data_IF_967931498072
#
_entry.id   IF_967931498072
#
_cell.length_a   1.000
_cell.length_b   1.000
_cell.length_c   1.000
_cell.angle_alpha   90.00
_cell.angle_beta   90.00
_cell.angle_gamma   90.00
#
_symmetry.space_group_name_H-M   'P 1'
#
loop_
_entity.id
_entity.type
_entity.pdbx_description
1 polymer ?
2 non-polymer ?
3 non-polymer ?
4 water ?
#
# COMPACT_ATOMS: atom_id res chain seq x y z
N UNK A 1 3.81 2.83 -3.68
CA UNK A 1 4.15 1.77 -4.67
C UNK A 1 3.51 2.08 -6.02
N UNK A 2 3.98 1.39 -7.05
CA UNK A 2 3.47 1.58 -8.39
C UNK A 2 2.03 1.10 -8.55
N UNK A 3 1.41 1.52 -9.64
CA UNK A 3 0.05 1.15 -9.99
C UNK A 3 -0.13 1.64 -11.43
N UNK A 4 0.82 1.28 -12.28
CA UNK A 4 0.83 1.68 -13.69
C UNK A 4 -0.24 1.02 -14.54
N UNK A 5 -0.67 -0.17 -14.18
CA UNK A 5 -1.69 -0.86 -14.95
C UNK A 5 -2.83 -1.31 -14.06
N UNK A 6 -4.04 -1.03 -14.53
CA UNK A 6 -5.25 -1.36 -13.81
C UNK A 6 -5.43 -2.84 -13.48
N UNK A 7 -5.01 -3.74 -14.36
CA UNK A 7 -5.22 -5.17 -14.10
C UNK A 7 -4.02 -6.11 -14.16
N UNK A 8 -2.81 -5.56 -14.31
CA UNK A 8 -1.60 -6.38 -14.39
C UNK A 8 -0.66 -6.13 -13.20
N UNK A 9 -0.24 -7.19 -12.53
CA UNK A 9 0.66 -7.08 -11.37
C UNK A 9 2.07 -6.67 -11.78
N UNK A 10 2.45 -7.01 -13.01
CA UNK A 10 3.78 -6.70 -13.50
C UNK A 10 4.24 -5.29 -13.19
N UNK A 11 3.38 -4.32 -13.45
CA UNK A 11 3.71 -2.93 -13.19
C UNK A 11 2.77 -2.29 -12.17
N UNK A 12 2.15 -3.10 -11.33
CA UNK A 12 1.24 -2.58 -10.31
C UNK A 12 1.48 -3.23 -8.96
N UNK A 13 2.48 -2.73 -8.22
CA UNK A 13 2.78 -3.27 -6.91
C UNK A 13 1.56 -3.25 -6.00
N UNK A 14 0.75 -2.18 -6.08
CA UNK A 14 -0.44 -2.08 -5.24
C UNK A 14 -1.38 -3.27 -5.39
N UNK A 15 -1.64 -3.65 -6.64
CA UNK A 15 -2.52 -4.78 -6.92
C UNK A 15 -1.85 -6.06 -6.45
N UNK A 16 -0.54 -6.15 -6.63
CA UNK A 16 0.23 -7.32 -6.23
C UNK A 16 0.13 -7.52 -4.72
N UNK A 17 0.24 -6.44 -3.97
CA UNK A 17 0.16 -6.53 -2.51
C UNK A 17 -1.21 -7.04 -2.07
N UNK A 18 -2.25 -6.65 -2.80
CA UNK A 18 -3.60 -7.07 -2.47
C UNK A 18 -3.86 -8.52 -2.85
N UNK A 19 -3.42 -8.91 -4.04
CA UNK A 19 -3.60 -10.30 -4.51
C UNK A 19 -2.89 -11.27 -3.58
N UNK A 20 -1.71 -10.87 -3.09
CA UNK A 20 -0.95 -11.71 -2.19
C UNK A 20 -1.63 -11.78 -0.83
N UNK A 21 -2.24 -10.67 -0.41
CA UNK A 21 -2.96 -10.63 0.87
C UNK A 21 -4.16 -11.58 0.78
N UNK A 22 -4.82 -11.57 -0.38
CA UNK A 22 -5.98 -12.44 -0.60
C UNK A 22 -5.51 -13.91 -0.57
N UNK A 23 -4.31 -14.18 -1.10
CA UNK A 23 -3.77 -15.54 -1.07
C UNK A 23 -3.55 -15.96 0.38
N UNK A 24 -3.16 -15.01 1.23
CA UNK A 24 -2.93 -15.32 2.64
C UNK A 24 -4.25 -15.76 3.26
N UNK A 25 -5.35 -15.10 2.87
CA UNK A 25 -6.67 -15.44 3.39
C UNK A 25 -7.11 -16.82 2.87
N UNK A 26 -6.75 -17.14 1.63
CA UNK A 26 -7.10 -18.44 1.06
C UNK A 26 -6.31 -19.53 1.77
N UNK A 27 -5.04 -19.26 2.05
CA UNK A 27 -4.19 -20.24 2.71
C UNK A 27 -4.61 -20.49 4.17
N UNK A 28 -5.26 -19.52 4.79
CA UNK A 28 -5.70 -19.71 6.17
C UNK A 28 -6.95 -20.59 6.23
N UNK A 29 -6.85 -21.69 6.98
CA UNK A 29 -7.96 -22.62 7.10
C UNK A 29 -8.54 -22.72 8.50
N UNK A 30 -8.12 -21.83 9.39
CA UNK A 30 -8.63 -21.87 10.76
C UNK A 30 -9.51 -20.69 11.12
N UNK A 31 -9.29 -19.56 10.46
CA UNK A 31 -10.06 -18.37 10.79
C UNK A 31 -10.88 -17.73 9.68
N UNK A 32 -10.32 -17.67 8.47
CA UNK A 32 -10.98 -17.03 7.35
C UNK A 32 -12.13 -17.81 6.69
N UNK A 33 -13.24 -17.12 6.46
CA UNK A 33 -14.39 -17.71 5.77
C UNK A 33 -14.07 -17.50 4.29
N UNK A 34 -13.82 -18.58 3.57
CA UNK A 34 -13.47 -18.52 2.15
C UNK A 34 -14.51 -17.85 1.26
N UNK A 35 -15.72 -17.71 1.78
CA UNK A 35 -16.80 -17.06 1.06
C UNK A 35 -16.41 -15.59 0.84
N UNK A 36 -15.55 -15.08 1.72
CA UNK A 36 -15.08 -13.71 1.64
C UNK A 36 -14.10 -13.56 0.48
N UNK A 37 -13.26 -14.58 0.27
CA UNK A 37 -12.32 -14.55 -0.83
C UNK A 37 -13.09 -14.63 -2.15
N UNK A 38 -14.15 -15.43 -2.15
CA UNK A 38 -15.00 -15.59 -3.32
C UNK A 38 -15.62 -14.26 -3.72
N UNK A 39 -16.06 -13.49 -2.73
CA UNK A 39 -16.67 -12.18 -2.96
C UNK A 39 -15.70 -11.17 -3.56
N UNK A 40 -14.46 -11.20 -3.08
CA UNK A 40 -13.42 -10.29 -3.56
C UNK A 40 -13.13 -10.53 -5.05
N UNK A 41 -13.10 -11.79 -5.44
CA UNK A 41 -12.84 -12.12 -6.84
C UNK A 41 -14.08 -11.85 -7.70
N UNK A 42 -15.25 -12.00 -7.11
CA UNK A 42 -16.48 -11.76 -7.84
C UNK A 42 -16.55 -10.30 -8.27
N UNK A 43 -16.05 -9.41 -7.42
CA UNK A 43 -16.05 -7.98 -7.70
C UNK A 43 -14.64 -7.46 -7.92
N UNK A 44 -13.77 -8.34 -8.42
CA UNK A 44 -12.37 -7.99 -8.67
C UNK A 44 -12.22 -6.78 -9.58
N UNK A 45 -13.07 -6.66 -10.58
CA UNK A 45 -13.00 -5.52 -11.50
C UNK A 45 -13.17 -4.20 -10.77
N UNK A 46 -14.16 -4.13 -9.87
CA UNK A 46 -14.40 -2.90 -9.11
C UNK A 46 -13.27 -2.67 -8.12
N UNK A 47 -12.74 -3.76 -7.56
CA UNK A 47 -11.65 -3.70 -6.60
C UNK A 47 -10.43 -3.08 -7.27
N UNK A 48 -9.99 -3.69 -8.36
CA UNK A 48 -8.83 -3.21 -9.10
C UNK A 48 -9.02 -1.78 -9.61
N UNK A 49 -10.26 -1.43 -9.97
CA UNK A 49 -10.56 -0.07 -10.44
C UNK A 49 -10.22 0.92 -9.33
N UNK A 50 -10.66 0.58 -8.12
CA UNK A 50 -10.40 1.44 -6.97
C UNK A 50 -8.91 1.58 -6.67
N UNK A 51 -8.19 0.47 -6.69
CA UNK A 51 -6.76 0.46 -6.41
C UNK A 51 -5.99 1.35 -7.39
N UNK A 52 -6.45 1.38 -8.63
CA UNK A 52 -5.83 2.16 -9.70
C UNK A 52 -6.24 3.64 -9.72
N UNK A 53 -7.52 3.89 -9.45
CA UNK A 53 -8.06 5.25 -9.47
C UNK A 53 -7.36 6.22 -8.53
N UNK A 54 -6.91 5.71 -7.39
CA UNK A 54 -6.23 6.54 -6.41
C UNK A 54 -5.07 7.35 -6.97
N UNK A 55 -4.42 6.86 -8.02
CA UNK A 55 -3.27 7.55 -8.60
C UNK A 55 -3.54 8.36 -9.88
N UNK A 56 -4.72 8.21 -10.46
CA UNK A 56 -4.97 8.89 -11.72
C UNK A 56 -6.10 9.91 -11.84
N UNK A 57 -6.83 10.17 -10.76
CA UNK A 57 -7.92 11.13 -10.84
C UNK A 57 -8.31 11.79 -9.51
N UNK A 58 -9.00 12.92 -9.61
CA UNK A 58 -9.46 13.63 -8.43
C UNK A 58 -10.70 12.93 -7.90
N UNK A 59 -10.95 13.05 -6.58
CA UNK A 59 -10.14 13.79 -5.60
C UNK A 59 -8.97 12.96 -5.05
N UNK A 60 -8.98 11.68 -5.37
CA UNK A 60 -7.98 10.73 -4.90
C UNK A 60 -6.52 11.14 -5.03
N UNK A 61 -6.12 11.73 -6.16
CA UNK A 61 -4.72 12.10 -6.31
C UNK A 61 -4.42 13.58 -6.10
N UNK A 62 -5.36 14.28 -5.47
CA UNK A 62 -5.22 15.69 -5.12
C UNK A 62 -4.55 16.59 -6.18
N UNK A 63 -5.16 16.68 -7.36
CA UNK A 63 -4.64 17.52 -8.44
C UNK A 63 -3.20 17.21 -8.84
N UNK A 64 -2.85 15.93 -8.83
CA UNK A 64 -1.50 15.49 -9.19
C UNK A 64 -0.41 15.79 -8.18
N UNK A 65 -0.77 15.97 -6.92
CA UNK A 65 0.23 16.24 -5.89
C UNK A 65 0.32 15.02 -4.98
N UNK A 66 -0.66 14.13 -5.11
CA UNK A 66 -0.73 12.91 -4.32
C UNK A 66 -0.55 13.13 -2.81
N UNK A 67 -0.93 14.31 -2.34
CA UNK A 67 -0.80 14.65 -0.93
C UNK A 67 -1.47 13.63 -0.01
N UNK A 68 -2.62 13.09 -0.43
CA UNK A 68 -3.32 12.12 0.41
C UNK A 68 -2.67 10.73 0.47
N UNK A 69 -1.62 10.54 -0.32
CA UNK A 69 -0.91 9.27 -0.36
C UNK A 69 0.27 9.25 0.62
N UNK A 70 0.37 10.29 1.46
CA UNK A 70 1.45 10.37 2.43
C UNK A 70 0.90 10.56 3.83
N UNK A 71 1.65 10.07 4.82
CA UNK A 71 1.28 10.21 6.22
C UNK A 71 2.47 9.96 7.13
N UNK A 72 2.96 11.01 7.76
CA UNK A 72 4.08 10.88 8.69
C UNK A 72 3.42 10.61 10.05
N UNK A 73 3.64 9.41 10.61
CA UNK A 73 3.04 9.07 11.90
C UNK A 73 3.49 9.93 13.09
N UNK A 74 4.66 10.56 12.99
CA UNK A 74 5.16 11.39 14.10
C UNK A 74 4.38 12.69 14.31
N UNK A 75 4.03 13.37 13.22
CA UNK A 75 3.28 14.61 13.32
C UNK A 75 1.89 14.49 12.71
N UNK A 76 1.58 13.30 12.18
CA UNK A 76 0.28 13.06 11.56
C UNK A 76 -0.03 13.92 10.35
N UNK A 77 0.99 14.32 9.61
CA UNK A 77 0.81 15.18 8.44
C UNK A 77 1.35 14.60 7.13
N UNK A 78 0.95 15.20 6.02
CA UNK A 78 1.44 14.80 4.71
C UNK A 78 2.50 15.83 4.36
N UNK A 79 3.08 15.76 3.16
CA UNK A 79 4.15 16.70 2.80
C UNK A 79 3.71 18.13 2.44
N UNK A 80 2.40 18.35 2.35
CA UNK A 80 1.89 19.67 2.03
C UNK A 80 1.08 20.17 3.22
N UNK A 81 1.40 21.36 3.73
CA UNK A 81 0.69 21.94 4.87
C UNK A 81 -0.83 22.04 4.67
N UNK A 82 -1.58 21.62 5.69
CA UNK A 82 -3.04 21.66 5.68
C UNK A 82 -3.73 20.75 4.66
N UNK A 83 -2.96 19.88 4.00
CA UNK A 83 -3.56 18.97 3.03
C UNK A 83 -4.05 17.70 3.72
N UNK A 84 -4.94 16.98 3.06
CA UNK A 84 -5.47 15.72 3.59
C UNK A 84 -4.38 14.66 3.54
N UNK A 85 -4.37 13.75 4.52
CA UNK A 85 -3.35 12.71 4.56
C UNK A 85 -3.93 11.29 4.44
N UNK A 86 -3.03 10.33 4.23
CA UNK A 86 -3.39 8.94 4.03
C UNK A 86 -4.24 8.27 5.10
N UNK A 87 -3.96 8.54 6.38
CA UNK A 87 -4.72 7.92 7.46
C UNK A 87 -6.21 8.28 7.48
N UNK A 88 -6.53 9.56 7.34
CA UNK A 88 -7.92 9.97 7.36
C UNK A 88 -8.58 9.64 6.02
N UNK A 89 -7.82 9.72 4.93
CA UNK A 89 -8.37 9.43 3.63
C UNK A 89 -8.63 7.93 3.45
N UNK A 90 -7.73 7.10 3.95
CA UNK A 90 -7.92 5.67 3.84
C UNK A 90 -9.09 5.19 4.69
N UNK A 91 -9.22 5.75 5.88
CA UNK A 91 -10.30 5.38 6.78
C UNK A 91 -11.64 5.80 6.18
N UNK A 92 -11.65 6.96 5.55
CA UNK A 92 -12.84 7.50 4.91
C UNK A 92 -13.44 6.51 3.93
N UNK A 93 -12.60 5.96 3.04
CA UNK A 93 -13.07 5.02 2.05
C UNK A 93 -13.37 3.64 2.61
N UNK A 94 -12.73 3.30 3.72
CA UNK A 94 -12.97 2.02 4.37
C UNK A 94 -14.42 2.03 4.86
N UNK A 95 -14.84 3.16 5.42
CA UNK A 95 -16.20 3.32 5.93
C UNK A 95 -17.21 3.47 4.80
N UNK A 96 -16.86 4.22 3.76
CA UNK A 96 -17.79 4.38 2.65
C UNK A 96 -18.02 3.02 2.01
N UNK A 97 -16.95 2.23 1.92
CA UNK A 97 -17.06 0.90 1.34
C UNK A 97 -18.01 0.03 2.16
N UNK A 98 -17.86 0.09 3.48
CA UNK A 98 -18.71 -0.70 4.34
C UNK A 98 -20.19 -0.33 4.33
N UNK A 99 -20.50 0.95 4.20
CA UNK A 99 -21.88 1.39 4.18
C UNK A 99 -22.56 0.94 2.89
N UNK A 100 -21.85 1.03 1.77
CA UNK A 100 -22.39 0.60 0.49
C UNK A 100 -22.58 -0.91 0.55
N UNK A 101 -21.70 -1.59 1.29
CA UNK A 101 -21.78 -3.04 1.39
C UNK A 101 -23.06 -3.43 2.12
N UNK A 102 -23.41 -2.67 3.16
CA UNK A 102 -24.61 -2.97 3.92
C UNK A 102 -25.89 -2.62 3.18
N UNK A 103 -25.79 -1.79 2.15
CA UNK A 103 -26.96 -1.44 1.34
C UNK A 103 -26.99 -2.30 0.09
N UNK A 104 -26.15 -3.33 0.07
CA UNK A 104 -26.06 -4.26 -1.04
C UNK A 104 -25.59 -3.68 -2.38
N UNK A 105 -24.84 -2.57 -2.33
CA UNK A 105 -24.33 -1.99 -3.56
C UNK A 105 -22.88 -2.46 -3.67
N UNK A 106 -22.69 -3.69 -4.14
CA UNK A 106 -21.37 -4.29 -4.27
C UNK A 106 -20.37 -3.53 -5.14
N UNK A 107 -20.81 -3.07 -6.31
CA UNK A 107 -19.94 -2.32 -7.21
C UNK A 107 -19.30 -1.13 -6.50
N UNK A 108 -20.12 -0.43 -5.73
CA UNK A 108 -19.69 0.76 -4.98
C UNK A 108 -18.80 0.36 -3.80
N UNK A 109 -19.23 -0.67 -3.07
CA UNK A 109 -18.50 -1.15 -1.91
C UNK A 109 -17.07 -1.56 -2.20
N UNK A 110 -16.88 -2.41 -3.21
CA UNK A 110 -15.55 -2.88 -3.54
C UNK A 110 -14.69 -1.87 -4.26
N UNK A 111 -15.32 -0.89 -4.90
CA UNK A 111 -14.53 0.14 -5.58
C UNK A 111 -13.87 0.92 -4.44
N UNK A 112 -14.69 1.36 -3.47
CA UNK A 112 -14.18 2.11 -2.33
C UNK A 112 -13.19 1.31 -1.50
N UNK A 113 -13.40 0.01 -1.36
CA UNK A 113 -12.46 -0.83 -0.59
C UNK A 113 -11.11 -0.79 -1.31
N UNK A 114 -11.15 -0.84 -2.64
CA UNK A 114 -9.92 -0.79 -3.42
C UNK A 114 -9.15 0.49 -3.14
N UNK A 115 -9.86 1.62 -3.10
CA UNK A 115 -9.21 2.89 -2.82
C UNK A 115 -8.57 2.85 -1.43
N UNK A 116 -9.32 2.36 -0.44
CA UNK A 116 -8.80 2.27 0.93
C UNK A 116 -7.57 1.39 1.00
N UNK A 117 -7.58 0.28 0.27
CA UNK A 117 -6.45 -0.63 0.27
C UNK A 117 -5.22 0.06 -0.32
N UNK A 118 -5.44 0.91 -1.31
CA UNK A 118 -4.34 1.65 -1.93
C UNK A 118 -3.63 2.55 -0.92
N UNK A 119 -4.40 3.31 -0.14
CA UNK A 119 -3.82 4.20 0.85
C UNK A 119 -3.09 3.44 1.95
N UNK A 120 -3.69 2.35 2.42
CA UNK A 120 -3.07 1.52 3.44
C UNK A 120 -1.76 0.97 2.86
N UNK A 121 -1.77 0.67 1.56
CA UNK A 121 -0.58 0.16 0.91
C UNK A 121 0.54 1.17 0.89
N UNK A 122 0.22 2.43 0.61
CA UNK A 122 1.22 3.48 0.56
C UNK A 122 2.00 3.75 1.84
N UNK A 123 1.34 3.66 3.00
CA UNK A 123 2.01 3.91 4.26
C UNK A 123 2.97 2.79 4.63
N UNK A 124 2.96 1.69 3.88
CA UNK A 124 3.90 0.60 4.13
C UNK A 124 5.16 0.88 3.34
N UNK A 125 5.10 1.91 2.50
CA UNK A 125 6.25 2.33 1.70
C UNK A 125 6.90 3.44 2.53
N UNK A 126 8.10 3.17 3.10
CA UNK A 126 8.85 4.12 3.93
C UNK A 126 8.84 5.59 3.50
N UNK A 127 9.05 5.83 2.21
CA UNK A 127 9.07 7.19 1.68
C UNK A 127 7.75 7.93 1.91
N UNK A 128 6.65 7.17 1.85
CA UNK A 128 5.34 7.75 2.06
C UNK A 128 5.07 8.04 3.52
N UNK A 129 5.73 7.31 4.39
CA UNK A 129 5.55 7.54 5.82
C UNK A 129 6.56 8.58 6.33
N UNK A 130 7.42 9.07 5.45
CA UNK A 130 8.43 10.06 5.84
C UNK A 130 8.40 11.32 4.99
N UNK A 131 7.35 11.45 4.16
CA UNK A 131 7.19 12.61 3.29
C UNK A 131 8.34 12.87 2.31
N UNK A 132 8.96 11.79 1.86
CA UNK A 132 10.03 11.88 0.87
C UNK A 132 9.31 11.64 -0.46
N UNK A 133 9.18 12.70 -1.26
CA UNK A 133 8.49 12.61 -2.54
C UNK A 133 9.48 12.55 -3.71
N UNK A 134 8.95 12.52 -4.92
CA UNK A 134 9.78 12.45 -6.11
C UNK A 134 10.52 13.76 -6.36
N UNK A 135 10.15 14.80 -5.63
CA UNK A 135 10.82 16.10 -5.77
C UNK A 135 11.83 16.29 -4.65
N UNK A 136 11.81 15.39 -3.69
CA UNK A 136 12.75 15.43 -2.58
C UNK A 136 14.13 15.02 -3.11
N UNK A 137 15.18 15.53 -2.50
CA UNK A 137 16.54 15.21 -2.93
C UNK A 137 16.98 13.83 -2.47
N UNK A 138 17.53 13.02 -3.39
CA UNK A 138 17.76 13.28 -4.82
C UNK A 138 16.44 13.15 -5.56
N UNK A 139 16.11 14.11 -6.42
CA UNK A 139 14.86 14.04 -7.14
C UNK A 139 14.86 12.90 -8.15
N UNK A 140 13.69 12.28 -8.32
CA UNK A 140 13.57 11.17 -9.25
C UNK A 140 13.79 9.83 -8.58
N UNK A 141 14.40 9.83 -7.40
CA UNK A 141 14.70 8.60 -6.67
C UNK A 141 13.43 7.86 -6.24
N UNK A 142 12.45 8.60 -5.77
CA UNK A 142 11.20 8.01 -5.33
C UNK A 142 10.54 7.15 -6.40
N UNK A 143 10.36 7.68 -7.61
CA UNK A 143 9.71 6.89 -8.66
C UNK A 143 10.60 5.79 -9.22
N UNK A 144 11.92 6.03 -9.33
CA UNK A 144 12.80 4.99 -9.84
C UNK A 144 12.86 3.82 -8.86
N UNK A 145 12.73 4.11 -7.58
CA UNK A 145 12.75 3.06 -6.57
C UNK A 145 11.51 2.20 -6.74
N UNK A 146 10.35 2.84 -6.82
CA UNK A 146 9.10 2.10 -6.96
C UNK A 146 9.00 1.30 -8.26
N UNK A 147 9.73 1.75 -9.29
CA UNK A 147 9.75 1.03 -10.57
C UNK A 147 10.63 -0.21 -10.39
N UNK A 148 11.75 -0.03 -9.70
CA UNK A 148 12.68 -1.12 -9.43
C UNK A 148 11.98 -2.20 -8.61
N UNK A 149 11.12 -1.79 -7.68
CA UNK A 149 10.40 -2.72 -6.83
C UNK A 149 9.57 -3.74 -7.61
N UNK A 150 8.99 -3.33 -8.73
CA UNK A 150 8.18 -4.23 -9.56
C UNK A 150 8.99 -5.38 -10.15
N UNK A 151 10.28 -5.16 -10.37
CA UNK A 151 11.14 -6.18 -10.95
C UNK A 151 11.61 -7.23 -9.95
N UNK A 152 11.47 -6.95 -8.66
CA UNK A 152 11.92 -7.91 -7.66
C UNK A 152 10.88 -8.37 -6.65
N UNK A 153 9.68 -7.79 -6.69
CA UNK A 153 8.64 -8.15 -5.73
C UNK A 153 8.24 -9.62 -5.64
N UNK A 154 8.19 -10.34 -6.76
CA UNK A 154 7.81 -11.75 -6.72
C UNK A 154 8.69 -12.64 -5.86
N UNK A 155 9.89 -12.16 -5.51
CA UNK A 155 10.79 -12.93 -4.67
C UNK A 155 10.40 -12.83 -3.21
N UNK A 156 9.44 -11.97 -2.91
CA UNK A 156 9.03 -11.76 -1.52
C UNK A 156 7.56 -12.00 -1.20
N UNK A 157 7.00 -13.09 -1.73
CA UNK A 157 5.61 -13.43 -1.48
C UNK A 157 5.52 -14.20 -0.17
N UNK A 158 4.51 -13.90 0.62
CA UNK A 158 4.28 -14.60 1.87
C UNK A 158 3.58 -15.90 1.48
N UNK A 159 4.17 -17.04 1.83
CA UNK A 159 3.56 -18.32 1.46
C UNK A 159 2.86 -19.08 2.59
N UNK A 160 2.37 -18.35 3.60
CA UNK A 160 1.64 -18.99 4.69
C UNK A 160 0.35 -18.21 4.88
N UNK A 161 -0.55 -18.71 5.71
CA UNK A 161 -1.83 -18.04 5.91
C UNK A 161 -1.90 -17.20 7.18
N UNK A 162 -0.75 -16.71 7.63
CA UNK A 162 -0.72 -15.91 8.83
C UNK A 162 -0.65 -14.40 8.57
N UNK A 163 -1.82 -13.78 8.51
CA UNK A 163 -1.87 -12.34 8.29
C UNK A 163 -1.97 -11.76 9.69
N UNK A 164 -1.92 -10.44 9.81
CA UNK A 164 -2.01 -9.83 11.13
C UNK A 164 -3.46 -9.67 11.54
N UNK A 165 -4.10 -10.79 11.87
CA UNK A 165 -5.50 -10.78 12.29
C UNK A 165 -5.62 -9.91 13.53
N UNK A 166 -6.59 -8.99 13.51
CA UNK A 166 -6.84 -8.06 14.61
C UNK A 166 -5.55 -7.45 15.15
N UNK A 167 -4.66 -7.10 14.22
CA UNK A 167 -3.37 -6.49 14.53
C UNK A 167 -3.57 -5.26 15.41
N UNK A 168 -4.48 -4.38 15.00
CA UNK A 168 -4.78 -3.18 15.78
C UNK A 168 -6.24 -3.24 16.22
N UNK A 169 -6.78 -2.11 16.67
CA UNK A 169 -8.16 -2.10 17.11
C UNK A 169 -9.17 -2.37 16.01
N UNK A 170 -10.34 -1.75 16.12
CA UNK A 170 -11.38 -1.93 15.12
C UNK A 170 -11.51 -0.68 14.26
N UNK A 171 -10.75 0.36 14.62
CA UNK A 171 -10.75 1.62 13.90
C UNK A 171 -9.71 1.54 12.79
N UNK A 172 -10.15 1.61 11.52
CA UNK A 172 -9.22 1.54 10.38
C UNK A 172 -8.03 2.51 10.50
N UNK A 173 -8.26 3.67 11.11
CA UNK A 173 -7.20 4.66 11.30
C UNK A 173 -6.01 4.12 12.06
N UNK A 174 -6.27 3.28 13.06
CA UNK A 174 -5.21 2.69 13.86
C UNK A 174 -4.31 1.77 13.01
N UNK A 175 -4.91 1.10 12.05
CA UNK A 175 -4.16 0.20 11.17
C UNK A 175 -3.23 0.96 10.24
N UNK A 176 -3.72 2.07 9.69
CA UNK A 176 -2.92 2.88 8.79
C UNK A 176 -1.79 3.54 9.57
N UNK A 177 -2.12 4.08 10.74
CA UNK A 177 -1.12 4.73 11.58
C UNK A 177 -0.09 3.69 12.01
N UNK A 178 -0.58 2.56 12.53
CA UNK A 178 0.30 1.49 12.97
C UNK A 178 1.24 1.01 11.89
N UNK A 179 0.75 0.92 10.65
CA UNK A 179 1.57 0.46 9.53
C UNK A 179 2.63 1.50 9.16
N UNK A 180 2.25 2.78 9.23
CA UNK A 180 3.16 3.87 8.88
C UNK A 180 4.29 3.95 9.91
N UNK A 181 3.94 3.72 11.17
CA UNK A 181 4.92 3.75 12.26
C UNK A 181 6.02 2.74 11.99
N UNK A 182 5.64 1.54 11.56
CA UNK A 182 6.60 0.48 11.26
C UNK A 182 7.42 0.80 10.01
N UNK A 183 6.77 1.36 8.99
CA UNK A 183 7.47 1.69 7.75
C UNK A 183 8.45 2.84 7.93
N UNK A 184 8.11 3.81 8.76
CA UNK A 184 9.01 4.94 8.97
C UNK A 184 10.31 4.49 9.65
N UNK A 185 10.24 3.45 10.47
CA UNK A 185 11.41 2.91 11.16
C UNK A 185 12.42 2.37 10.14
N UNK A 186 11.91 1.81 9.05
CA UNK A 186 12.76 1.24 8.02
C UNK A 186 13.18 2.25 6.95
N UNK A 187 12.80 3.51 7.16
CA UNK A 187 13.12 4.57 6.21
C UNK A 187 14.61 4.68 5.89
N UNK A 188 15.43 4.77 6.94
CA UNK A 188 16.87 4.90 6.80
C UNK A 188 17.51 3.75 6.02
N UNK A 189 16.90 2.57 6.08
CA UNK A 189 17.45 1.43 5.36
C UNK A 189 17.27 1.54 3.86
N UNK A 190 16.60 2.60 3.41
CA UNK A 190 16.37 2.82 1.99
C UNK A 190 16.91 4.17 1.54
N UNK A 191 16.60 5.22 2.32
CA UNK A 191 17.06 6.56 1.99
C UNK A 191 18.17 6.96 2.96
N UNK A 192 19.39 7.09 2.43
CA UNK A 192 20.55 7.48 3.22
C UNK A 192 21.65 8.04 2.32
N UNK A 193 22.68 8.63 2.90
CA UNK A 193 23.77 9.21 2.11
C UNK A 193 24.30 8.28 1.02
N UNK A 194 24.40 6.99 1.33
CA UNK A 194 24.89 6.01 0.37
C UNK A 194 23.98 5.87 -0.84
N UNK A 195 22.73 5.50 -0.60
CA UNK A 195 21.78 5.33 -1.70
C UNK A 195 21.62 6.64 -2.48
N UNK A 196 21.64 7.77 -1.78
CA UNK A 196 21.52 9.06 -2.44
C UNK A 196 22.70 9.22 -3.39
N UNK A 197 23.90 9.01 -2.86
CA UNK A 197 25.13 9.14 -3.63
C UNK A 197 25.17 8.22 -4.87
N UNK A 198 24.94 6.94 -4.66
CA UNK A 198 24.98 5.98 -5.76
C UNK A 198 23.90 6.25 -6.80
N UNK A 199 22.75 6.73 -6.36
CA UNK A 199 21.65 7.01 -7.29
C UNK A 199 22.02 8.17 -8.20
N UNK A 200 22.78 9.12 -7.66
CA UNK A 200 23.21 10.26 -8.44
C UNK A 200 24.27 9.83 -9.44
N UNK A 201 25.24 9.07 -8.96
CA UNK A 201 26.31 8.58 -9.83
C UNK A 201 25.77 7.54 -10.80
N UNK A 202 24.72 6.84 -10.39
CA UNK A 202 24.10 5.82 -11.23
C UNK A 202 23.76 6.41 -12.59
N UNK A 203 23.52 7.72 -12.59
CA UNK A 203 23.19 8.43 -13.82
C UNK A 203 24.23 8.18 -14.91
N UNK A 204 25.50 8.27 -14.54
CA UNK A 204 26.59 8.07 -15.50
C UNK A 204 27.32 6.73 -15.40
N UNK A 205 26.93 5.89 -14.46
CA UNK A 205 27.61 4.60 -14.30
C UNK A 205 26.67 3.43 -13.95
N UNK A 206 26.53 2.51 -14.89
CA UNK A 206 25.69 1.33 -14.70
C UNK A 206 26.12 0.57 -13.45
N UNK A 207 27.39 0.76 -13.10
CA UNK A 207 28.01 0.13 -11.95
C UNK A 207 27.34 0.58 -10.65
N UNK A 208 26.95 1.85 -10.60
CA UNK A 208 26.30 2.40 -9.41
C UNK A 208 24.80 2.12 -9.38
N UNK A 209 24.17 2.06 -10.55
CA UNK A 209 22.75 1.78 -10.63
C UNK A 209 22.45 0.48 -9.90
N UNK A 210 23.30 -0.52 -10.10
CA UNK A 210 23.13 -1.82 -9.46
C UNK A 210 23.46 -1.75 -7.98
N UNK A 211 24.36 -0.84 -7.62
CA UNK A 211 24.76 -0.71 -6.22
C UNK A 211 23.62 -0.28 -5.28
N UNK A 212 22.86 0.74 -5.65
CA UNK A 212 21.78 1.17 -4.76
C UNK A 212 20.62 0.18 -4.80
N UNK A 213 20.41 -0.44 -5.96
CA UNK A 213 19.33 -1.43 -6.10
C UNK A 213 19.58 -2.57 -5.12
N UNK A 214 20.82 -3.01 -5.02
CA UNK A 214 21.18 -4.09 -4.11
C UNK A 214 21.02 -3.65 -2.67
N UNK A 215 21.47 -2.43 -2.37
CA UNK A 215 21.39 -1.90 -1.01
C UNK A 215 19.97 -1.82 -0.43
N UNK A 216 19.00 -1.44 -1.27
CA UNK A 216 17.62 -1.29 -0.80
C UNK A 216 16.77 -2.56 -0.83
N UNK A 217 17.26 -3.60 -1.47
CA UNK A 217 16.49 -4.85 -1.59
C UNK A 217 16.09 -5.58 -0.30
N UNK A 218 17.02 -5.81 0.63
CA UNK A 218 16.63 -6.49 1.87
C UNK A 218 15.47 -5.84 2.61
N UNK A 219 15.58 -4.52 2.84
CA UNK A 219 14.53 -3.79 3.54
C UNK A 219 13.25 -3.75 2.70
N UNK A 220 13.39 -3.75 1.38
CA UNK A 220 12.23 -3.73 0.49
C UNK A 220 11.47 -5.03 0.69
N UNK A 221 12.21 -6.14 0.72
CA UNK A 221 11.58 -7.43 0.91
C UNK A 221 10.82 -7.47 2.21
N UNK A 222 11.43 -6.94 3.27
CA UNK A 222 10.78 -6.93 4.59
C UNK A 222 9.52 -6.07 4.56
N UNK A 223 9.60 -4.91 3.90
CA UNK A 223 8.44 -4.02 3.83
C UNK A 223 7.30 -4.67 3.05
N UNK A 224 7.64 -5.35 1.95
CA UNK A 224 6.63 -6.00 1.13
C UNK A 224 5.91 -7.11 1.88
N UNK A 225 6.66 -7.92 2.62
CA UNK A 225 6.03 -9.00 3.36
C UNK A 225 5.09 -8.48 4.44
N UNK A 226 5.49 -7.42 5.14
CA UNK A 226 4.63 -6.84 6.17
C UNK A 226 3.34 -6.30 5.55
N UNK A 227 3.49 -5.59 4.44
CA UNK A 227 2.36 -5.01 3.74
C UNK A 227 1.31 -6.05 3.41
N UNK A 228 1.75 -7.24 2.99
CA UNK A 228 0.85 -8.33 2.64
C UNK A 228 0.10 -8.83 3.85
N UNK A 229 0.82 -9.01 4.96
CA UNK A 229 0.20 -9.51 6.18
C UNK A 229 -0.76 -8.51 6.80
N UNK A 230 -0.38 -7.23 6.78
CA UNK A 230 -1.23 -6.19 7.36
C UNK A 230 -2.46 -5.98 6.46
N UNK A 231 -2.28 -6.04 5.15
CA UNK A 231 -3.41 -5.87 4.24
C UNK A 231 -4.37 -7.03 4.42
N UNK A 232 -3.85 -8.23 4.62
CA UNK A 232 -4.70 -9.39 4.81
C UNK A 232 -5.57 -9.17 6.05
N UNK A 233 -4.96 -8.71 7.13
CA UNK A 233 -5.70 -8.48 8.36
C UNK A 233 -6.68 -7.30 8.27
N UNK A 234 -6.35 -6.33 7.41
CA UNK A 234 -7.19 -5.16 7.18
C UNK A 234 -8.47 -5.57 6.46
N UNK A 235 -8.32 -6.44 5.45
CA UNK A 235 -9.46 -6.92 4.68
C UNK A 235 -10.36 -7.78 5.56
N UNK A 236 -9.76 -8.56 6.46
CA UNK A 236 -10.52 -9.41 7.38
C UNK A 236 -11.31 -8.56 8.36
N UNK A 237 -10.72 -7.44 8.80
CA UNK A 237 -11.38 -6.52 9.71
C UNK A 237 -12.62 -5.91 9.03
N UNK A 238 -12.45 -5.52 7.77
CA UNK A 238 -13.53 -4.92 7.01
C UNK A 238 -14.75 -5.86 7.00
N UNK A 239 -14.52 -7.12 6.63
CA UNK A 239 -15.58 -8.11 6.58
C UNK A 239 -16.22 -8.41 7.93
N UNK A 240 -15.43 -8.42 9.00
CA UNK A 240 -15.97 -8.68 10.32
C UNK A 240 -16.81 -7.49 10.78
N UNK A 241 -16.45 -6.31 10.28
CA UNK A 241 -17.13 -5.08 10.64
C UNK A 241 -18.45 -4.88 9.91
N UNK A 242 -18.45 -5.11 8.62
CA UNK A 242 -19.64 -4.93 7.81
C UNK A 242 -20.29 -6.21 7.33
N UNK A 243 -19.68 -7.35 7.69
CA UNK A 243 -20.20 -8.65 7.28
C UNK A 243 -21.49 -9.08 7.95
N UNK A 244 -22.22 -8.13 8.51
CA UNK A 244 -23.51 -8.40 9.17
C UNK A 244 -23.47 -9.27 10.42
N UNK A 245 -22.42 -9.13 11.24
CA UNK A 245 -22.31 -9.92 12.46
C UNK A 245 -21.91 -9.06 13.68
#
# INVERSE_FOLDING_TARGET
WSAEDKHKEGVNSHLWIVNRAIDIMSRNTTLVKQDRVAQLNEWRTELENGIYAANYENPYYDNSTFASHFYDPDNGKTYIPFAKQAKETGAKYFKLAGESYKNKDMKQAFFYLGLSLHYLGDVNQPMHAANFTNLSYPQGFHSKYENFVDTIKDNYKVTDGNGYWNWKGTNPEEWIHGAAVVAKQDYSGIVNDNTKDWFVKAAVSQEYADKWRAEVTPMTGKRLMDAQRVTAGYIQLWFDTYGDR
#
